data_IF_861372894791
#
_entry.id   IF_861372894791
#
_cell.length_a   1.000
_cell.length_b   1.000
_cell.length_c   1.000
_cell.angle_alpha   90.00
_cell.angle_beta   90.00
_cell.angle_gamma   90.00
#
_symmetry.space_group_name_H-M   'P 1'
#
loop_
_entity.id
_entity.type
_entity.pdbx_description
1 polymer ?
#
# COMPACT_ATOMS: atom_id res chain seq x y z
N UNK A 1 3.43 -3.81 -0.63
CA UNK A 1 3.36 -4.40 -1.92
C UNK A 1 3.29 -3.82 -3.10
N UNK A 2 1.81 -3.27 -2.96
CA UNK A 2 1.21 -2.36 -4.02
C UNK A 2 2.03 -1.02 -4.48
N UNK A 3 2.30 -0.59 -3.50
CA UNK A 3 2.84 0.80 -3.36
C UNK A 3 4.60 0.49 -4.72
N UNK A 4 4.69 -0.04 -4.05
CA UNK A 4 6.07 -0.54 -4.87
C UNK A 4 5.45 -1.05 -6.30
N UNK A 5 4.74 -1.77 -6.48
CA UNK A 5 4.13 -1.86 -8.03
C UNK A 5 3.59 -0.77 -8.47
N UNK A 6 3.35 0.36 -7.83
CA UNK A 6 3.09 1.32 -8.46
C UNK A 6 4.00 2.34 -8.84
N UNK A 7 5.29 2.85 -7.57
CA UNK A 7 5.68 4.07 -7.80
C UNK A 7 6.93 3.47 -7.98
N UNK A 8 7.70 2.63 -8.29
CA UNK A 8 9.06 1.30 -7.82
C UNK A 8 9.37 1.22 -6.24
N UNK A 9 10.89 0.72 -6.30
CA UNK A 9 11.12 1.29 -5.36
C UNK A 9 11.91 2.31 -4.75
N UNK A 10 11.62 2.43 -3.13
CA UNK A 10 11.86 3.50 -2.25
C UNK A 10 13.17 3.52 -1.47
N UNK A 11 13.46 4.69 -0.92
CA UNK A 11 14.56 4.40 0.00
C UNK A 11 13.62 4.54 0.97
N UNK A 12 13.94 3.98 2.35
CA UNK A 12 13.78 4.08 3.61
C UNK A 12 14.59 5.65 4.29
N UNK A 13 13.43 6.33 5.18
CA UNK A 13 14.03 7.52 5.65
C UNK A 13 14.00 7.52 7.05
N UNK A 14 12.80 7.25 7.88
CA UNK A 14 12.84 7.17 9.14
C UNK A 14 11.56 5.95 9.58
N UNK A 15 11.85 5.55 10.02
CA UNK A 15 10.87 4.45 10.64
C UNK A 15 10.57 4.25 12.54
N UNK A 16 9.57 3.94 12.71
CA UNK A 16 8.59 4.04 13.99
C UNK A 16 8.38 2.46 13.53
N UNK A 17 8.86 1.52 14.49
CA UNK A 17 8.61 0.14 14.21
C UNK A 17 7.78 -0.36 15.99
N UNK A 18 7.35 -0.05 16.59
CA UNK A 18 7.11 -0.62 18.08
C UNK A 18 5.77 -1.59 18.34
N UNK A 19 5.49 -2.15 19.45
CA UNK A 19 4.38 -2.74 20.26
C UNK A 19 4.44 -1.77 21.02
N UNK A 20 2.86 -0.95 20.87
CA UNK A 20 2.62 -0.13 21.78
C UNK A 20 1.61 -0.36 22.77
N UNK A 21 0.59 -1.16 21.83
CA UNK A 21 -0.57 -1.14 22.76
C UNK A 21 -0.77 -2.92 23.70
N UNK A 22 -2.34 -3.01 24.45
CA UNK A 22 -1.90 -4.21 25.39
C UNK A 22 -2.66 -5.29 24.13
N UNK A 23 -2.48 -5.27 23.49
CA UNK A 23 -2.76 -6.74 22.51
C UNK A 23 -1.84 -7.64 22.75
N UNK A 24 -2.51 -9.09 22.80
CA UNK A 24 -1.31 -9.93 23.59
C UNK A 24 -0.98 -10.97 21.73
N UNK A 25 -0.03 -10.40 21.52
CA UNK A 25 0.19 -10.34 20.27
C UNK A 25 1.92 -10.53 20.54
N UNK A 26 2.72 -11.15 19.44
CA UNK A 26 4.58 -11.38 20.06
C UNK A 26 4.98 -10.45 19.15
N UNK A 27 4.43 -9.61 17.91
CA UNK A 27 4.98 -8.28 16.96
C UNK A 27 4.64 -6.98 16.96
N UNK A 28 5.25 -6.68 16.46
CA UNK A 28 5.01 -4.67 16.50
C UNK A 28 3.44 -5.11 16.14
N UNK A 29 2.69 -3.56 16.75
CA UNK A 29 1.64 -3.42 16.01
C UNK A 29 1.04 -1.93 15.77
N UNK A 30 2.26 -1.33 15.84
CA UNK A 30 2.40 0.05 15.10
C UNK A 30 3.83 0.11 14.23
N UNK A 31 3.66 0.48 12.89
CA UNK A 31 4.66 1.18 12.22
C UNK A 31 3.91 2.67 11.65
N UNK A 32 4.79 3.68 11.50
CA UNK A 32 5.40 5.02 10.98
C UNK A 32 6.55 5.31 10.43
N UNK A 33 5.91 4.94 8.76
CA UNK A 33 7.40 5.17 8.19
C UNK A 33 7.56 6.36 6.80
N UNK A 34 8.70 6.63 7.02
CA UNK A 34 9.17 7.88 5.72
C UNK A 34 10.07 7.73 4.88
N UNK A 35 9.61 7.94 3.51
CA UNK A 35 10.46 7.43 2.81
C UNK A 35 10.60 8.52 1.67
N UNK A 36 11.14 7.83 0.56
CA UNK A 36 11.52 8.61 -0.95
C UNK A 36 11.84 7.61 -2.30
N UNK A 37 11.19 7.45 -2.88
CA UNK A 37 10.79 7.28 -4.11
C UNK A 37 11.97 7.74 -5.35
N UNK A 38 11.70 7.34 -6.42
CA UNK A 38 12.55 7.96 -7.07
C UNK A 38 11.52 9.00 -8.00
N UNK A 39 12.25 10.03 -8.67
CA UNK A 39 11.50 11.42 -8.93
C UNK A 39 11.00 12.48 -8.21
N UNK A 40 11.19 11.87 -6.26
CA UNK A 40 10.75 13.26 -5.85
C UNK A 40 9.94 13.00 -5.49
N UNK A 41 9.59 11.68 -5.35
CA UNK A 41 8.36 11.34 -4.39
C UNK A 41 8.41 11.00 -3.11
N UNK A 42 7.48 11.41 -1.98
CA UNK A 42 7.91 11.00 -0.86
C UNK A 42 6.72 10.52 -0.35
N UNK A 43 7.34 9.35 0.48
CA UNK A 43 6.38 8.54 1.38
C UNK A 43 5.89 8.79 2.86
N UNK A 44 4.67 8.57 3.24
CA UNK A 44 4.16 8.56 4.32
C UNK A 44 3.73 7.18 4.06
N UNK A 45 4.05 6.21 5.58
CA UNK A 45 3.14 5.16 5.41
C UNK A 45 2.64 4.91 7.36
N UNK A 46 1.50 4.84 6.91
CA UNK A 46 1.40 4.67 8.72
C UNK A 46 0.49 3.40 8.64
N UNK A 47 0.73 1.85 9.49
CA UNK A 47 0.08 1.06 9.95
C UNK A 47 0.38 0.64 11.50
N UNK A 48 -1.30 0.05 11.74
CA UNK A 48 -1.43 -0.06 13.23
C UNK A 48 -2.72 -0.89 13.59
N UNK A 49 -2.63 -1.79 14.63
CA UNK A 49 -3.70 -2.83 14.95
C UNK A 49 -4.89 -2.55 15.83
N UNK A 50 -4.91 -1.43 15.98
CA UNK A 50 -6.04 -0.58 17.16
C UNK A 50 -6.66 0.43 16.64
N UNK A 51 -6.33 0.66 15.40
CA UNK A 51 -7.10 1.49 14.99
C UNK A 51 -8.42 0.55 14.95
N UNK A 52 -9.94 1.09 15.81
CA UNK A 52 -11.46 0.60 15.51
C UNK A 52 -12.39 0.52 13.87
N UNK A 53 -11.93 1.58 13.40
CA UNK A 53 -12.61 1.68 12.69
C UNK A 53 -11.55 0.84 10.99
N UNK A 54 -12.07 -0.14 10.27
CA UNK A 54 -10.75 -0.45 9.43
C UNK A 54 -10.84 0.76 8.13
N UNK A 55 -9.40 1.04 7.92
CA UNK A 55 -9.00 1.87 7.11
C UNK A 55 -7.78 0.86 6.43
N UNK A 56 -7.83 1.66 4.61
CA UNK A 56 -7.27 0.91 4.05
C UNK A 56 -6.99 2.08 2.64
N UNK A 57 -6.26 2.65 2.76
CA UNK A 57 -6.41 4.27 2.12
C UNK A 57 -4.79 4.69 1.33
N UNK A 58 -4.91 4.86 0.37
CA UNK A 58 -3.93 5.82 -0.65
C UNK A 58 -4.44 7.06 -0.70
N UNK A 59 -3.85 7.66 -0.24
CA UNK A 59 -3.80 9.52 -0.49
C UNK A 59 -2.26 9.95 -1.79
N UNK A 60 -2.74 10.43 -2.79
CA UNK A 60 -1.48 10.87 -3.95
C UNK A 60 -1.83 12.27 -3.55
N UNK A 61 -0.98 13.25 -3.52
CA UNK A 61 -0.80 14.90 -3.38
C UNK A 61 0.38 15.15 -4.49
N UNK A 62 -0.33 15.64 -5.72
CA UNK A 62 0.45 16.41 -6.45
C UNK A 62 0.00 18.05 -6.61
N UNK A 63 1.22 18.06 -8.00
CA UNK A 63 0.72 20.06 -8.10
C UNK A 63 -0.41 20.21 -8.91
N UNK A 64 -1.01 19.29 -9.61
CA UNK A 64 -2.53 19.87 -10.09
C UNK A 64 -3.76 18.71 -9.83
N UNK A 65 -3.46 17.37 -9.17
CA UNK A 65 -4.43 16.41 -8.66
C UNK A 65 -3.83 15.86 -7.65
N UNK A 66 -4.98 15.50 -6.92
CA UNK A 66 -5.16 14.67 -5.53
C UNK A 66 -5.88 13.77 -5.68
N UNK A 67 -5.64 12.67 -4.95
CA UNK A 67 -6.36 11.13 -5.58
C UNK A 67 -6.49 10.60 -3.81
N UNK A 68 -7.64 10.26 -3.69
CA UNK A 68 -8.07 9.89 -2.82
C UNK A 68 -8.72 8.12 -3.03
N UNK A 69 -7.90 6.99 -2.56
CA UNK A 69 -8.44 6.11 -3.22
C UNK A 69 -8.92 5.09 -1.65
N UNK A 70 -9.96 4.73 -1.48
CA UNK A 70 -10.50 3.73 -0.28
C UNK A 70 -10.34 2.04 -0.80
N UNK A 71 -9.53 1.52 -0.42
CA UNK A 71 -9.55 0.13 -0.99
C UNK A 71 -10.83 -1.21 -0.51
N UNK A 72 -11.33 -0.45 0.91
CA UNK A 72 -11.96 -1.30 1.50
C UNK A 72 -13.75 -0.90 1.00
N UNK A 73 -13.89 0.53 0.41
CA UNK A 73 -15.18 0.83 0.06
C UNK A 73 -14.96 0.78 -1.76
N UNK A 74 -13.95 0.14 -1.77
CA UNK A 74 -13.71 0.29 -3.90
C UNK A 74 -13.98 1.35 -4.12
N UNK A 75 -13.47 2.95 -4.23
CA UNK A 75 -13.65 4.14 -4.33
C UNK A 75 -12.92 4.91 -4.71
N UNK A 76 -12.43 5.62 -5.44
CA UNK A 76 -11.43 6.20 -5.92
C UNK A 76 -12.23 7.91 -6.02
N UNK A 77 -11.59 8.95 -5.58
CA UNK A 77 -11.94 10.36 -5.90
C UNK A 77 -10.43 11.23 -6.43
N UNK A 78 -10.78 11.78 -7.63
CA UNK A 78 -9.96 12.18 -8.06
C UNK A 78 -9.93 14.07 -7.90
N UNK A 79 -9.07 15.09 -7.54
CA UNK A 79 -9.51 16.19 -7.54
C UNK A 79 -8.46 16.92 -8.19
N UNK A 80 -8.95 17.40 -9.72
CA UNK A 80 -7.97 17.70 -10.21
C UNK A 80 -8.66 19.51 -10.04
N UNK A 81 -7.88 20.59 -10.98
CA UNK A 81 -7.72 22.17 -10.62
C UNK A 81 -9.70 22.53 -11.25
N UNK A 82 -10.16 21.69 -11.98
CA UNK A 82 -11.34 21.97 -12.37
C UNK A 82 -12.37 20.84 -12.16
N UNK A 83 -12.32 19.77 -11.78
CA UNK A 83 -13.24 19.33 -11.23
C UNK A 83 -12.92 18.09 -10.43
N UNK A 84 -14.05 17.49 -9.58
CA UNK A 84 -14.28 16.30 -9.34
C UNK A 84 -13.95 15.12 -9.65
N UNK A 85 -13.84 13.82 -10.34
CA UNK A 85 -14.22 12.76 -10.64
C UNK A 85 -13.76 11.84 -9.44
N UNK A 86 -15.29 11.15 -9.35
CA UNK A 86 -15.21 9.61 -8.54
C UNK A 86 -15.91 8.23 -9.18
N UNK A 87 -14.70 7.45 -9.01
CA UNK A 87 -15.23 6.06 -8.94
C UNK A 87 -15.56 5.19 -8.50
N UNK A 88 -16.66 4.35 -8.09
CA UNK A 88 -16.82 3.07 -7.35
C UNK A 88 -16.66 2.08 -8.21
N UNK A 89 -15.69 0.96 -8.06
CA UNK A 89 -16.07 -0.07 -8.07
C UNK A 89 -17.01 -1.39 -7.61
N UNK A 90 -17.87 -2.10 -8.46
CA UNK A 90 -18.37 -2.85 -8.14
C UNK A 90 -17.89 -4.52 -8.19
N UNK A 91 -17.48 -4.84 -7.20
CA UNK A 91 -16.72 -6.38 -7.25
C UNK A 91 -16.88 -6.93 -5.74
N UNK A 92 -17.04 -8.68 -6.02
CA UNK A 92 -17.49 -9.30 -4.61
C UNK A 92 -15.49 -9.19 -4.48
N UNK A 93 -15.24 -9.69 -2.98
CA UNK A 93 -14.17 -10.34 -2.19
C UNK A 93 -13.63 -11.18 -3.16
N UNK A 94 -13.83 -12.18 -3.80
CA UNK A 94 -13.56 -13.57 -4.62
C UNK A 94 -13.02 -12.94 -5.79
N UNK A 95 -13.51 -11.82 -6.76
CA UNK A 95 -13.22 -11.41 -7.81
C UNK A 95 -12.05 -11.21 -8.37
N UNK A 96 -11.18 -10.73 -7.02
CA UNK A 96 -9.79 -10.17 -6.97
C UNK A 96 -8.78 -11.95 -7.82
N UNK A 97 -9.27 -13.11 -6.18
CA UNK A 97 -8.92 -14.28 -6.61
C UNK A 97 -8.87 -14.79 -7.70
N UNK A 98 -10.20 -14.64 -8.32
CA UNK A 98 -10.61 -15.47 -9.42
C UNK A 98 -9.86 -14.59 -10.35
N UNK A 99 -9.59 -13.26 -10.56
CA UNK A 99 -8.94 -12.91 -11.54
C UNK A 99 -6.80 -13.04 -11.63
N UNK A 100 -6.60 -13.51 -10.15
CA UNK A 100 -5.17 -14.11 -9.82
C UNK A 100 -5.05 -15.74 -10.50
N UNK A 101 -6.06 -16.38 -10.39
CA UNK A 101 -5.85 -17.30 -10.45
C UNK A 101 -6.04 -17.39 -11.97
N UNK A 102 -7.26 -16.99 -12.86
CA UNK A 102 -7.41 -16.77 -13.80
C UNK A 102 -6.43 -16.43 -14.65
N UNK A 103 -5.24 -15.30 -14.25
CA UNK A 103 -3.98 -14.95 -15.01
C UNK A 103 -3.00 -16.20 -14.84
N UNK A 104 -3.01 -16.67 -13.90
CA UNK A 104 -2.24 -17.40 -13.81
C UNK A 104 -2.45 -18.63 -15.10
N UNK A 105 -3.73 -19.49 -14.72
CA UNK A 105 -4.01 -20.96 -15.77
C UNK A 105 -3.85 -20.00 -17.59
N UNK A 106 -4.25 -18.62 -17.62
CA UNK A 106 -3.84 -18.33 -19.07
C UNK A 106 -2.39 -17.80 -18.94
N UNK A 107 -1.53 -17.97 -18.57
CA UNK A 107 0.16 -17.58 -18.44
C UNK A 107 0.05 -16.41 -18.32
N UNK A 108 -0.67 -15.35 -17.99
CA UNK A 108 -0.85 -13.91 -18.37
C UNK A 108 -0.12 -13.19 -16.50
N UNK A 109 1.20 -13.42 -16.61
CA UNK A 109 2.04 -13.25 -15.47
C UNK A 109 2.23 -11.56 -15.29
N UNK A 110 2.06 -10.59 -15.86
CA UNK A 110 2.50 -9.26 -15.97
C UNK A 110 1.15 -8.53 -14.44
N UNK A 111 0.68 -9.31 -14.13
CA UNK A 111 -0.10 -8.37 -13.02
C UNK A 111 -0.07 -9.79 -11.69
N UNK A 112 0.74 -10.53 -12.08
CA UNK A 112 0.90 -11.51 -10.68
C UNK A 112 2.22 -10.92 -10.23
N UNK A 113 2.73 -11.33 -8.68
CA UNK A 113 3.99 -10.90 -7.72
C UNK A 113 4.73 -12.23 -8.08
N UNK A 114 5.82 -11.64 -8.76
CA UNK A 114 6.77 -12.83 -9.10
C UNK A 114 7.78 -12.88 -8.09
N UNK A 115 8.27 -14.25 -7.81
CA UNK A 115 9.34 -14.94 -6.53
C UNK A 115 10.19 -13.61 -6.19
N UNK A 116 11.29 -12.80 -7.01
CA UNK A 116 11.67 -11.55 -7.04
C UNK A 116 11.36 -10.47 -5.88
N UNK A 117 10.43 -10.08 -6.82
CA UNK A 117 8.62 -9.23 -6.31
C UNK A 117 8.54 -9.52 -4.86
N UNK A 118 8.34 -10.63 -4.39
CA UNK A 118 7.86 -11.52 -2.95
C UNK A 118 9.42 -11.06 -1.99
N UNK A 119 10.55 -11.67 -2.45
CA UNK A 119 11.91 -11.32 -2.01
C UNK A 119 12.15 -9.61 -1.81
N UNK A 120 11.88 -9.09 -2.53
CA UNK A 120 12.35 -7.61 -2.37
C UNK A 120 11.25 -6.82 -0.97
N UNK A 121 10.00 -7.34 -1.50
CA UNK A 121 9.29 -6.69 -0.31
C UNK A 121 9.81 -7.38 1.06
N UNK A 122 10.42 -8.35 1.41
CA UNK A 122 10.71 -9.31 2.69
C UNK A 122 12.20 -8.71 2.56
N UNK A 123 13.16 -8.20 2.05
CA UNK A 123 14.03 -7.36 1.81
C UNK A 123 13.89 -5.99 2.92
N UNK A 124 12.76 -5.09 2.41
CA UNK A 124 12.03 -4.58 2.81
C UNK A 124 11.89 -4.36 4.67
N UNK A 125 10.84 -5.12 4.98
CA UNK A 125 10.28 -5.57 5.93
C UNK A 125 11.36 -6.12 6.78
N UNK A 126 12.66 -6.67 6.28
CA UNK A 126 13.44 -6.58 7.23
C UNK A 126 14.85 -5.68 7.88
N UNK A 127 15.07 -4.71 6.47
CA UNK A 127 15.22 -3.48 6.93
C UNK A 127 14.53 -2.54 8.03
N UNK A 128 13.05 -2.54 7.78
CA UNK A 128 12.20 -1.80 8.98
C UNK A 128 12.91 -2.32 10.48
N UNK A 129 12.66 -3.46 10.36
CA UNK A 129 12.68 -4.30 11.92
C UNK A 129 14.50 -3.88 12.19
N UNK A 130 15.25 -3.69 11.22
CA UNK A 130 16.48 -3.72 11.72
C UNK A 130 16.80 -2.17 11.87
N UNK A 131 16.10 -0.78 11.23
CA UNK A 131 15.89 0.45 11.51
C UNK A 131 16.08 1.31 12.91
N UNK A 132 17.62 1.43 13.37
CA UNK A 132 17.45 2.06 14.36
C UNK A 132 17.34 3.59 14.27
#
# INVERSE_FOLDING_TARGET
DYLRWIFGDFKIKYVINKKISDLKINTDDFLCLTGKFKKKIYLQLNLNYFTREAKRQILIDGKDLSISANLINKNMIFHDKKKIYKIKYNFNRDYTYKEQHRNIMNKKFTNCCTLKDAQNVMSIINKIRKFK
#
